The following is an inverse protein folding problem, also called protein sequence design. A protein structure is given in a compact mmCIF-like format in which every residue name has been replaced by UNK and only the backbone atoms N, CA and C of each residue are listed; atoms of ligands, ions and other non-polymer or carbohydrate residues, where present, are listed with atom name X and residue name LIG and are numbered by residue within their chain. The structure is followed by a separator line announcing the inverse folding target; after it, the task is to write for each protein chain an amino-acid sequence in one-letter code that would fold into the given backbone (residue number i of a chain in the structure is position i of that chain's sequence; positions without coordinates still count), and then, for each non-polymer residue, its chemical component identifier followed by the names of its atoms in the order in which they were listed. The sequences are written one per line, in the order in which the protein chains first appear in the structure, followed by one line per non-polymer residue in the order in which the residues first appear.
data_IF_972044439179
#
_entry.id   IF_972044439179
#
_cell.length_a   1.000
_cell.length_b   1.000
_cell.length_c   1.000
_cell.angle_alpha   90.00
_cell.angle_beta   90.00
_cell.angle_gamma   90.00
#
_symmetry.space_group_name_H-M   'P 1'
#
loop_
_entity.id
_entity.type
_entity.pdbx_description
1 polymer ?
#
# COMPACT_ATOMS: atom_id res chain seq x y z
N UNK A 1 33.06 3.28 11.69
CA UNK A 1 34.27 3.24 11.56
C UNK A 1 34.78 2.95 10.47
N UNK A 2 34.72 1.87 10.27
CA UNK A 2 35.19 0.50 9.02
C UNK A 2 34.76 1.23 7.24
N UNK A 3 34.07 2.18 7.13
CA UNK A 3 33.54 3.09 6.08
C UNK A 3 34.48 4.06 5.69
N UNK A 4 35.57 4.77 6.91
CA UNK A 4 35.94 6.27 6.58
C UNK A 4 37.31 6.03 6.43
N UNK A 5 37.90 4.66 7.52
CA UNK A 5 39.07 4.10 7.10
C UNK A 5 39.30 3.56 5.88
N UNK A 6 38.38 2.87 5.29
CA UNK A 6 38.51 2.51 3.43
C UNK A 6 38.66 3.50 2.63
N UNK A 7 37.80 4.61 3.00
CA UNK A 7 37.78 5.37 2.01
C UNK A 7 39.03 6.76 2.11
N UNK A 8 39.73 7.00 3.24
CA UNK A 8 40.73 7.50 3.80
C UNK A 8 42.44 6.82 3.14
N UNK A 9 42.32 5.28 3.53
CA UNK A 9 43.05 4.61 2.55
C UNK A 9 43.23 4.23 1.37
N UNK A 10 41.90 4.44 0.33
CA UNK A 10 41.89 4.68 -1.05
C UNK A 10 42.33 6.09 -1.42
N UNK A 11 41.79 7.25 -0.84
CA UNK A 11 42.48 8.68 -1.36
C UNK A 11 43.82 9.08 -0.80
N UNK A 12 44.56 8.32 -0.07
CA UNK A 12 45.49 8.19 0.40
C UNK A 12 46.39 7.00 -1.28
N UNK A 13 45.80 6.70 -1.19
CA UNK A 13 47.14 5.56 -2.14
C UNK A 13 46.90 5.78 -3.31
N UNK A 14 45.60 6.75 -4.29
CA UNK A 14 45.78 7.62 -5.33
C UNK A 14 46.19 9.26 -5.10
N UNK A 15 46.30 10.03 -4.22
CA UNK A 15 47.02 11.17 -4.07
C UNK A 15 48.16 11.33 -3.60
N UNK A 16 48.75 9.95 -3.19
CA UNK A 16 50.25 9.69 -3.06
C UNK A 16 51.70 9.93 -4.41
N UNK A 17 50.72 10.86 -4.99
CA UNK A 17 52.00 11.61 -6.22
C UNK A 17 52.02 12.79 -6.42
N UNK A 18 54.10 12.82 -6.43
CA UNK A 18 54.08 14.32 -6.94
C UNK A 18 53.56 15.60 -7.38
N UNK A 19 52.42 14.73 -8.30
CA UNK A 19 51.99 15.56 -8.84
C UNK A 19 50.63 16.74 -8.31
N UNK A 20 50.38 16.47 -6.88
CA UNK A 20 49.44 16.93 -6.40
C UNK A 20 50.14 18.13 -4.94
N UNK A 21 49.81 18.93 -5.16
CA UNK A 21 50.38 19.94 -4.30
C UNK A 21 49.16 19.45 -2.79
N UNK A 22 50.51 19.57 -1.60
CA UNK A 22 49.98 19.23 -0.57
C UNK A 22 49.06 20.33 -0.08
N UNK A 23 48.73 21.28 -0.27
CA UNK A 23 47.62 22.10 0.13
C UNK A 23 46.29 21.36 -0.58
N UNK A 24 45.76 21.42 -1.62
CA UNK A 24 44.97 20.33 -2.56
C UNK A 24 44.57 19.24 -1.78
N UNK A 25 45.68 18.44 -1.39
CA UNK A 25 45.89 17.09 -0.76
C UNK A 25 44.66 17.65 0.50
N UNK A 26 45.21 18.24 1.28
CA UNK A 26 44.14 18.83 2.47
C UNK A 26 42.98 19.24 2.67
N UNK A 27 42.64 19.77 1.64
CA UNK A 27 41.23 20.78 1.34
C UNK A 27 40.09 19.14 0.81
N UNK A 28 40.95 18.71 0.32
CA UNK A 28 40.22 17.99 -0.57
C UNK A 28 40.11 16.27 0.44
N UNK A 29 40.86 16.46 1.54
CA UNK A 29 40.63 15.35 2.75
C UNK A 29 39.42 15.69 3.64
N UNK A 30 39.37 17.02 3.77
CA UNK A 30 38.45 17.76 4.86
C UNK A 30 37.29 17.43 4.23
N UNK A 31 37.13 17.57 2.89
CA UNK A 31 35.46 17.50 1.98
C UNK A 31 35.52 16.62 2.60
N UNK A 32 36.35 14.90 1.86
CA UNK A 32 35.32 13.34 2.23
C UNK A 32 35.72 13.43 3.52
N UNK A 33 36.04 13.88 4.56
CA UNK A 33 35.60 13.62 5.94
C UNK A 33 34.54 14.26 6.58
N UNK A 34 34.45 15.33 5.54
CA UNK A 34 33.04 16.22 6.24
C UNK A 34 31.74 15.66 5.20
N UNK A 35 31.92 15.25 4.40
CA UNK A 35 31.00 14.32 3.10
C UNK A 35 30.11 12.62 4.02
N UNK A 36 31.35 12.22 4.52
CA UNK A 36 31.57 11.10 5.30
C UNK A 36 30.64 11.05 6.67
N UNK A 37 30.80 12.28 7.61
CA UNK A 37 30.25 12.35 8.50
C UNK A 37 29.29 13.43 8.13
N UNK A 38 28.79 13.74 7.45
CA UNK A 38 27.40 14.25 7.09
C UNK A 38 26.56 13.03 7.00
N UNK A 39 26.93 12.14 5.88
CA UNK A 39 26.30 10.81 5.73
C UNK A 39 26.35 9.68 6.79
N UNK A 40 27.12 9.78 7.10
CA UNK A 40 27.18 9.00 8.80
C UNK A 40 25.60 9.52 9.97
N UNK A 41 26.00 11.10 10.09
CA UNK A 41 25.32 11.37 10.86
C UNK A 41 23.78 12.00 10.27
N UNK A 42 23.60 11.84 9.13
CA UNK A 42 22.00 11.42 7.97
C UNK A 42 21.70 10.23 8.25
N UNK A 43 22.45 9.74 8.49
CA UNK A 43 21.99 7.98 8.51
C UNK A 43 21.38 7.80 9.79
N UNK A 44 22.23 8.03 10.61
CA UNK A 44 22.25 7.83 12.26
C UNK A 44 21.21 8.64 12.76
N UNK A 45 20.71 9.53 12.37
CA UNK A 45 19.60 10.18 12.67
C UNK A 45 18.44 9.56 11.92
N UNK A 46 18.57 9.05 10.67
CA UNK A 46 17.54 8.24 10.11
C UNK A 46 17.22 6.75 10.71
N UNK A 47 18.16 6.12 11.19
CA UNK A 47 18.11 5.07 12.33
C UNK A 47 17.29 5.22 13.73
N UNK A 48 18.17 6.25 14.16
CA UNK A 48 17.26 7.07 15.46
C UNK A 48 15.67 7.00 15.27
N UNK A 49 15.41 7.73 14.55
CA UNK A 49 14.03 7.86 14.08
C UNK A 49 13.60 6.53 13.38
N UNK A 50 14.13 5.78 12.81
CA UNK A 50 13.21 4.38 12.49
C UNK A 50 12.96 3.86 13.22
N UNK A 51 13.55 3.52 14.96
CA UNK A 51 12.93 2.65 15.67
C UNK A 51 11.42 2.97 16.80
N UNK A 52 11.06 4.14 16.32
CA UNK A 52 10.29 4.39 17.62
C UNK A 52 8.71 4.74 17.02
N UNK A 53 8.40 5.89 15.81
CA UNK A 53 7.75 5.78 14.97
C UNK A 53 7.30 5.94 14.11
N UNK A 54 6.59 5.65 13.07
CA UNK A 54 5.88 5.73 11.51
C UNK A 54 4.72 6.51 11.73
N UNK A 55 5.20 7.49 10.89
CA UNK A 55 4.70 8.32 10.39
C UNK A 55 3.57 8.12 9.14
N UNK A 56 2.44 8.11 8.51
CA UNK A 56 1.50 8.22 7.61
C UNK A 56 1.11 9.68 7.29
N UNK A 57 1.12 10.35 6.25
CA UNK A 57 0.40 11.51 6.18
C UNK A 57 -0.59 12.06 4.93
N UNK A 58 -1.32 12.13 5.36
CA UNK A 58 -2.16 12.56 3.77
C UNK A 58 -3.10 13.88 3.97
N UNK A 59 -2.40 15.21 3.04
CA UNK A 59 -3.21 16.30 3.86
C UNK A 59 -2.98 16.35 5.29
N UNK A 60 -4.15 17.21 5.77
CA UNK A 60 -4.24 16.86 6.88
C UNK A 60 -4.58 16.49 8.25
N UNK A 61 -4.69 15.07 7.23
CA UNK A 61 -4.60 13.42 8.13
C UNK A 61 -3.11 12.88 7.97
N UNK A 62 -3.46 13.01 9.87
CA UNK A 62 -1.97 11.98 10.05
C UNK A 62 -2.39 10.47 10.66
N UNK A 63 -1.39 9.59 10.35
CA UNK A 63 -1.34 8.24 11.25
C UNK A 63 0.22 8.05 11.72
N UNK A 64 0.24 7.82 12.85
CA UNK A 64 1.27 7.20 13.92
C UNK A 64 0.94 5.80 14.26
N UNK A 65 2.02 4.91 13.86
CA UNK A 65 2.39 3.68 14.30
C UNK A 65 3.49 3.37 15.06
N UNK A 66 2.85 3.55 16.03
CA UNK A 66 4.46 3.84 17.17
C UNK A 66 4.11 2.31 18.00
N UNK A 67 5.59 1.73 18.92
CA UNK A 67 6.16 0.65 19.51
C UNK A 67 5.97 1.42 21.26
N UNK A 68 5.30 0.50 21.97
CA UNK A 68 5.01 0.86 23.34
C UNK A 68 4.46 2.30 23.73
N UNK A 69 3.09 2.84 23.59
CA UNK A 69 2.57 3.90 23.46
C UNK A 69 2.43 4.02 25.04
N UNK A 70 3.14 3.42 25.94
CA UNK A 70 2.87 4.41 27.64
C UNK A 70 4.27 5.27 27.87
N UNK A 71 4.78 5.12 26.61
CA UNK A 71 6.63 5.47 26.72
C UNK A 71 6.63 6.96 25.58
N UNK A 72 5.82 5.95 24.76
CA UNK A 72 6.30 6.70 23.32
C UNK A 72 5.00 8.11 22.81
N UNK A 73 3.77 7.52 23.71
CA UNK A 73 2.77 8.77 23.27
C UNK A 73 2.73 9.82 23.57
N UNK A 74 3.54 10.01 24.99
CA UNK A 74 3.70 11.99 25.33
C UNK A 74 4.88 12.24 25.11
N UNK A 75 5.93 11.78 24.22
CA UNK A 75 7.09 12.28 23.70
C UNK A 75 6.62 12.69 21.84
N UNK A 76 5.62 11.74 21.51
CA UNK A 76 4.97 12.57 20.57
C UNK A 76 3.95 13.50 20.81
N UNK A 77 3.29 14.48 21.49
CA UNK A 77 2.32 15.33 22.48
C UNK A 77 3.63 16.13 22.17
N UNK A 78 4.04 15.54 23.20
CA UNK A 78 5.33 17.07 23.21
C UNK A 78 5.72 17.72 22.34
N UNK A 79 5.96 16.77 21.36
CA UNK A 79 6.75 17.17 19.85
C UNK A 79 6.09 17.89 18.85
N UNK A 80 4.36 17.28 18.99
CA UNK A 80 3.31 17.72 17.90
C UNK A 80 3.01 19.26 18.86
N UNK A 81 3.34 19.25 20.05
CA UNK A 81 3.25 21.31 20.71
C UNK A 81 4.26 22.14 20.41
N UNK A 82 5.82 21.08 20.36
CA UNK A 82 6.87 22.16 19.81
C UNK A 82 6.42 22.41 18.20
N UNK A 83 5.68 21.55 17.42
CA UNK A 83 5.81 21.70 15.90
C UNK A 83 4.58 22.98 15.96
N UNK A 84 3.13 22.75 17.26
CA UNK A 84 2.46 23.83 17.03
C UNK A 84 2.99 25.39 17.06
N UNK A 85 3.87 25.36 17.78
CA UNK A 85 4.15 26.70 18.27
C UNK A 85 5.35 27.36 17.12
N UNK A 86 5.91 26.82 16.59
CA UNK A 86 6.48 27.17 15.24
C UNK A 86 5.42 27.32 14.13
N UNK A 87 4.84 26.49 13.31
CA UNK A 87 3.72 26.06 12.45
C UNK A 87 2.15 27.59 12.68
N UNK A 88 2.16 27.66 14.32
CA UNK A 88 0.81 28.11 14.49
C UNK A 88 -0.35 27.22 13.84
N UNK A 89 -0.55 25.98 13.65
CA UNK A 89 -1.52 25.43 13.60
C UNK A 89 -2.37 24.70 14.45
N UNK A 90 -3.06 24.61 15.26
CA UNK A 90 -3.69 24.15 16.22
C UNK A 90 -4.27 22.57 16.01
N UNK A 91 -3.69 21.63 16.79
CA UNK A 91 -3.99 20.15 16.71
C UNK A 91 -5.34 20.00 17.38
N UNK A 92 -6.69 19.39 16.37
CA UNK A 92 -7.64 19.13 17.24
C UNK A 92 -7.42 18.02 18.17
N UNK A 93 -7.55 18.10 19.29
CA UNK A 93 -7.46 16.99 20.29
C UNK A 93 -8.63 15.83 19.98
N UNK A 94 -10.37 16.43 20.38
CA UNK A 94 -11.21 15.49 19.64
C UNK A 94 -11.17 15.11 18.52
N UNK A 95 -10.59 15.18 17.85
CA UNK A 95 -10.58 13.96 16.37
C UNK A 95 -8.86 13.02 16.31
N UNK A 96 -8.53 13.63 17.37
CA UNK A 96 -7.36 12.33 17.73
C UNK A 96 -7.95 11.09 18.24
N UNK A 97 -7.87 10.30 17.79
CA UNK A 97 -8.26 8.53 18.09
C UNK A 97 -7.23 7.51 18.01
N UNK A 98 -7.48 7.11 18.75
CA UNK A 98 -6.26 5.94 19.34
C UNK A 98 -6.50 4.75 18.85
N UNK A 99 -6.11 3.49 18.15
CA UNK A 99 -6.12 2.58 18.56
C UNK A 99 -5.32 1.18 18.67
N UNK A 100 -5.62 0.70 20.10
CA UNK A 100 -4.43 0.00 20.79
C UNK A 100 -4.26 -1.61 20.50
N UNK A 101 -2.88 -1.79 19.95
CA UNK A 101 -2.66 -3.39 19.95
C UNK A 101 -2.50 -4.12 21.06
N UNK A 102 -2.63 -5.59 21.45
CA UNK A 102 -1.72 -6.03 22.20
C UNK A 102 -2.07 -5.56 23.64
N UNK A 103 -2.97 -4.68 24.05
CA UNK A 103 -2.68 -4.10 25.32
C UNK A 103 -3.95 -4.21 26.39
N UNK A 104 -3.23 -4.67 27.41
CA UNK A 104 -4.65 -4.79 28.63
C UNK A 104 -5.54 -3.58 28.87
N UNK A 105 -6.57 -3.86 29.50
CA UNK A 105 -7.94 -2.89 29.69
C UNK A 105 -7.30 -1.93 30.68
N UNK A 106 -6.09 -2.89 31.91
CA UNK A 106 -5.76 -1.60 32.29
C UNK A 106 -4.77 -0.32 32.60
N UNK A 107 -3.81 -0.96 30.60
CA UNK A 107 -3.03 -0.30 30.09
C UNK A 107 -3.60 0.81 29.54
N UNK A 108 -4.80 0.29 28.79
CA UNK A 108 -5.99 1.48 28.27
C UNK A 108 -6.78 2.22 28.71
N UNK A 109 -6.98 2.21 29.82
CA UNK A 109 -7.24 3.05 30.70
C UNK A 109 -6.37 4.07 31.52
N UNK A 110 -5.15 3.81 31.71
CA UNK A 110 -3.64 4.50 31.85
C UNK A 110 -3.34 5.65 30.76
N UNK A 111 -3.36 4.72 29.67
CA UNK A 111 -2.88 5.52 28.27
C UNK A 111 -4.06 6.39 27.90
N UNK A 112 -5.39 6.11 28.09
CA UNK A 112 -6.06 7.62 27.95
C UNK A 112 -6.28 8.53 28.62
N UNK A 113 -5.95 8.45 30.15
CA UNK A 113 -5.96 9.17 30.90
C UNK A 113 -4.77 10.04 31.12
N UNK A 114 -3.45 9.28 30.87
CA UNK A 114 -2.38 9.85 30.56
C UNK A 114 -2.11 11.05 28.87
N UNK A 115 -3.24 11.02 28.03
CA UNK A 115 -3.10 11.27 26.95
C UNK A 115 -3.95 12.32 26.69
N UNK A 116 -5.36 12.00 27.33
CA UNK A 116 -6.46 12.63 27.15
C UNK A 116 -6.70 12.54 26.04
N UNK A 117 -6.67 11.44 25.59
CA UNK A 117 -8.00 11.27 24.35
C UNK A 117 -8.07 9.92 24.37
N UNK A 118 -8.97 9.47 23.57
CA UNK A 118 -10.00 8.58 23.47
C UNK A 118 -9.65 7.35 22.54
N UNK A 119 -9.41 6.22 23.03
CA UNK A 119 -9.19 4.95 22.71
C UNK A 119 -10.31 3.97 22.02
N UNK A 120 -10.53 4.29 20.84
CA UNK A 120 -11.51 3.43 20.01
C UNK A 120 -10.97 2.06 19.34
N UNK A 121 -12.47 1.35 19.02
CA UNK A 121 -11.66 -0.37 18.61
C UNK A 121 -12.23 0.11 17.17
N UNK A 122 -12.23 1.20 16.32
CA UNK A 122 -12.63 1.65 14.82
C UNK A 122 -12.48 3.25 14.53
N UNK A 123 -11.71 2.85 13.68
CA UNK A 123 -10.74 4.68 13.06
C UNK A 123 -11.43 4.75 11.77
N UNK A 124 -11.81 5.66 11.28
CA UNK A 124 -11.92 5.84 9.71
C UNK A 124 -10.71 6.85 9.24
N UNK A 125 -9.96 6.22 7.81
CA UNK A 125 -8.88 6.75 7.58
C UNK A 125 -9.12 6.84 5.96
N UNK A 126 -8.85 8.00 5.46
CA UNK A 126 -9.10 7.75 3.73
C UNK A 126 -10.34 7.27 3.37
N UNK A 127 -11.90 6.83 3.75
CA UNK A 127 -12.71 6.66 3.30
C UNK A 127 -12.98 5.41 4.13
N UNK A 128 -11.64 4.71 4.54
CA UNK A 128 -11.50 3.31 4.85
C UNK A 128 -11.31 3.23 6.29
N UNK A 129 -12.39 2.40 7.05
CA UNK A 129 -12.82 1.93 8.31
C UNK A 129 -11.37 0.79 8.41
N UNK A 130 -10.99 1.07 9.84
CA UNK A 130 -9.97 0.41 10.74
C UNK A 130 -10.38 0.02 11.92
N UNK A 131 -10.47 -1.29 12.02
CA UNK A 131 -11.52 -1.86 13.28
C UNK A 131 -10.13 -3.18 13.91
N UNK A 132 -9.86 -2.56 15.19
CA UNK A 132 -9.71 -3.89 16.09
C UNK A 132 -10.30 -4.16 17.32
N UNK A 133 -10.66 -5.37 16.98
CA UNK A 133 -11.08 -6.22 18.45
C UNK A 133 -10.23 -7.35 19.13
N UNK A 134 -9.63 -6.93 19.48
CA UNK A 134 -8.80 -7.79 20.42
C UNK A 134 -7.64 -8.86 19.47
N UNK A 135 -7.16 -9.67 20.02
CA UNK A 135 -5.84 -10.48 20.00
C UNK A 135 -5.59 -10.90 18.57
N UNK A 136 -6.87 -11.25 17.40
CA UNK A 136 -6.84 -11.19 16.09
C UNK A 136 -7.28 -9.68 15.78
N UNK A 137 -6.11 -9.33 15.13
CA UNK A 137 -5.95 -8.48 13.90
C UNK A 137 -7.27 -8.90 12.92
N UNK A 138 -8.42 -8.46 12.77
CA UNK A 138 -9.70 -9.01 12.08
C UNK A 138 -9.29 -10.32 11.20
N UNK A 139 -8.88 -11.03 11.81
CA UNK A 139 -8.29 -12.36 11.58
C UNK A 139 -10.27 -12.88 10.51
N UNK A 140 -11.10 -12.57 10.98
CA UNK A 140 -12.33 -12.66 9.44
C UNK A 140 -12.22 -11.32 8.55
N UNK A 141 -11.21 -11.66 7.51
CA UNK A 141 -11.82 -10.38 6.50
C UNK A 141 -13.00 -11.10 5.79
N UNK A 142 -13.58 -11.63 6.16
CA UNK A 142 -14.98 -11.89 5.30
C UNK A 142 -16.01 -9.81 5.75
N UNK A 143 -15.38 -10.02 6.92
CA UNK A 143 -15.97 -8.86 7.27
C UNK A 143 -15.39 -7.34 6.70
N UNK A 144 -14.24 -7.41 6.64
CA UNK A 144 -13.50 -6.38 5.10
C UNK A 144 -14.08 -6.12 4.07
N UNK A 145 -14.19 -7.57 3.57
CA UNK A 145 -14.71 -7.76 2.10
C UNK A 145 -16.39 -7.06 2.12
N UNK A 146 -16.94 -7.56 3.04
CA UNK A 146 -18.08 -7.54 3.40
C UNK A 146 -18.64 -5.94 3.90
N UNK A 147 -17.52 -5.32 4.56
CA UNK A 147 -17.95 -3.81 5.07
C UNK A 147 -17.58 -2.81 3.97
N UNK A 148 -16.67 -3.25 2.74
CA UNK A 148 -16.01 -2.71 2.36
C UNK A 148 -16.50 -2.60 0.79
N UNK A 149 -16.36 -3.86 -0.04
CA UNK A 149 -16.94 -3.82 -0.97
C UNK A 149 -18.13 -4.36 -1.33
N UNK A 150 -19.09 -4.60 -0.38
CA UNK A 150 -20.36 -5.25 -0.10
C UNK A 150 -21.18 -3.27 -0.51
N UNK A 151 -20.55 -2.49 0.55
CA UNK A 151 -20.96 -1.33 0.86
C UNK A 151 -21.17 -0.73 -0.05
N UNK A 152 -20.09 -0.62 -0.97
CA UNK A 152 -19.48 0.18 -2.59
C UNK A 152 -20.41 -0.33 -3.52
N UNK A 153 -20.40 -1.51 -3.45
CA UNK A 153 -21.58 -2.15 -4.36
C UNK A 153 -23.05 -1.77 -4.48
N UNK A 154 -23.68 -1.89 -3.07
CA UNK A 154 -24.51 -1.28 -2.34
C UNK A 154 -25.00 0.48 -2.73
N UNK A 155 -23.81 1.07 -2.75
CA UNK A 155 -23.59 2.53 -3.23
C UNK A 155 -24.01 2.35 -4.60
N UNK A 156 -23.50 2.26 -5.40
CA UNK A 156 -23.37 1.92 -6.96
C UNK A 156 -24.71 1.60 -7.34
N UNK A 157 -25.20 0.40 -6.48
CA UNK A 157 -26.67 0.20 -7.02
C UNK A 157 -27.99 1.37 -6.79
N UNK A 158 -27.80 2.10 -5.72
CA UNK A 158 -28.63 3.33 -5.40
C UNK A 158 -28.43 4.01 -6.20
N UNK A 159 -26.89 4.68 -6.52
CA UNK A 159 -26.60 5.67 -7.55
C UNK A 159 -27.52 5.45 -9.02
N UNK A 160 -26.88 4.33 -9.36
CA UNK A 160 -27.44 3.66 -10.84
C UNK A 160 -29.28 3.88 -10.91
N UNK A 161 -29.76 3.27 -9.94
CA UNK A 161 -31.46 3.92 -9.77
C UNK A 161 -31.70 5.32 -9.81
N UNK A 162 -30.99 5.46 -8.89
CA UNK A 162 -31.32 7.27 -9.27
C UNK A 162 -30.95 7.85 -10.52
N UNK A 163 -30.07 7.42 -11.69
CA UNK A 163 -29.41 8.19 -12.40
C UNK A 163 -30.20 7.26 -13.71
N UNK A 164 -30.82 6.15 -13.49
CA UNK A 164 -31.94 5.50 -14.09
C UNK A 164 -33.03 6.66 -14.93
N UNK A 165 -33.44 7.64 -14.44
CA UNK A 165 -34.15 8.76 -14.94
C UNK A 165 -33.78 10.21 -15.72
N UNK A 166 -32.48 9.38 -15.60
CA UNK A 166 -32.20 10.44 -16.67
C UNK A 166 -32.03 10.26 -18.26
N UNK A 167 -32.43 11.11 -18.79
CA UNK A 167 -32.50 10.65 -20.72
C UNK A 167 -31.21 10.15 -21.27
N UNK A 168 -30.54 9.29 -20.80
CA UNK A 168 -29.50 9.46 -21.60
C UNK A 168 -29.11 8.33 -22.53
N UNK A 169 -28.76 8.25 -23.66
CA UNK A 169 -28.26 7.15 -24.66
C UNK A 169 -27.62 5.76 -24.34
N UNK A 170 -27.39 5.02 -24.71
CA UNK A 170 -26.86 3.89 -24.47
C UNK A 170 -25.13 4.09 -24.55
N UNK A 171 -24.76 5.08 -25.21
CA UNK A 171 -23.39 5.41 -25.26
C UNK A 171 -22.84 6.41 -23.93
N UNK A 172 -24.35 7.03 -23.75
CA UNK A 172 -23.89 8.23 -22.57
C UNK A 172 -24.17 7.31 -21.32
N UNK A 173 -24.76 6.24 -21.14
CA UNK A 173 -24.85 5.49 -20.08
C UNK A 173 -23.45 4.50 -19.87
N UNK A 174 -22.97 4.03 -20.57
CA UNK A 174 -21.56 3.44 -20.71
C UNK A 174 -20.74 4.43 -20.48
N UNK A 175 -20.36 5.89 -20.58
CA UNK A 175 -19.75 6.70 -20.15
C UNK A 175 -20.18 6.92 -19.00
N UNK A 176 -21.06 6.82 -18.33
CA UNK A 176 -21.38 7.31 -16.51
C UNK A 176 -20.44 6.23 -16.02
N UNK A 177 -21.35 4.44 -16.64
CA UNK A 177 -19.89 3.90 -15.73
C UNK A 177 -18.60 4.19 -16.05
N UNK A 178 -18.52 4.79 -16.93
CA UNK A 178 -16.85 4.79 -17.15
C UNK A 178 -15.81 5.60 -16.22
N UNK A 179 -16.47 7.13 -16.07
CA UNK A 179 -16.59 8.22 -15.20
C UNK A 179 -16.90 8.18 -14.31
N UNK A 180 -17.67 7.73 -13.79
CA UNK A 180 -18.14 7.39 -11.86
C UNK A 180 -17.55 6.14 -11.03
N UNK A 181 -18.17 5.63 -11.65
CA UNK A 181 -18.78 4.08 -10.99
C UNK A 181 -16.76 3.28 -11.23
N UNK A 182 -16.26 3.27 -12.83
CA UNK A 182 -15.19 2.45 -12.51
C UNK A 182 -14.01 3.23 -11.74
N UNK A 183 -13.63 4.62 -11.43
CA UNK A 183 -12.58 5.12 -10.98
C UNK A 183 -12.94 5.10 -8.99
N UNK A 184 -14.38 4.67 -8.86
CA UNK A 184 -14.29 4.12 -7.67
C UNK A 184 -14.22 2.63 -6.95
N UNK A 185 -14.20 1.60 -8.32
CA UNK A 185 -14.38 0.41 -8.21
C UNK A 185 -12.16 0.58 -7.92
N UNK A 186 -11.77 0.86 -9.02
CA UNK A 186 -10.41 1.19 -9.38
C UNK A 186 -9.52 1.29 -7.98
N UNK A 187 -9.80 2.13 -7.43
CA UNK A 187 -9.54 2.96 -6.22
C UNK A 187 -9.56 1.79 -5.12
N UNK A 188 -10.35 1.02 -4.54
CA UNK A 188 -10.48 -0.43 -4.34
C UNK A 188 -9.62 -1.42 -4.71
N UNK A 189 -9.50 -1.28 -5.41
CA UNK A 189 -8.60 -2.47 -6.46
C UNK A 189 -7.24 -2.31 -6.10
N UNK A 190 -6.93 -0.98 -5.92
CA UNK A 190 -5.33 -0.60 -6.00
C UNK A 190 -5.00 -0.72 -4.43
N UNK A 191 -6.03 -0.36 -3.58
CA UNK A 191 -5.66 0.20 -2.50
C UNK A 191 -5.46 -1.32 -1.26
N UNK A 192 -6.11 -1.79 -1.75
CA UNK A 192 -6.82 -3.66 -0.95
C UNK A 192 -6.73 -4.39 -1.79
N UNK A 193 -5.82 -5.10 -2.25
CA UNK A 193 -5.98 -6.15 -3.04
C UNK A 193 -6.67 -7.89 -2.22
N UNK A 194 -8.04 -7.58 -1.89
CA UNK A 194 -8.21 -8.54 -1.25
C UNK A 194 -8.92 -9.67 -2.20
N UNK A 195 -8.72 -11.39 -1.72
CA UNK A 195 -9.76 -11.52 -2.85
C UNK A 195 -11.08 -11.79 -3.27
N UNK A 196 -11.27 -11.65 -4.56
CA UNK A 196 -12.57 -11.42 -4.52
C UNK A 196 -13.06 -13.05 -5.48
N UNK A 197 -14.47 -13.44 -5.46
CA UNK A 197 -15.24 -14.33 -6.06
C UNK A 197 -15.63 -13.96 -7.48
N UNK A 198 -16.09 -14.49 -8.36
CA UNK A 198 -16.35 -14.60 -9.76
C UNK A 198 -18.08 -13.92 -9.51
N UNK A 199 -18.26 -14.47 -8.69
CA UNK A 199 -19.48 -14.46 -8.16
C UNK A 199 -19.84 -12.53 -8.02
N UNK A 200 -18.66 -11.85 -7.25
CA UNK A 200 -18.86 -10.42 -6.90
C UNK A 200 -18.92 -10.19 -8.50
N UNK A 201 -18.36 -10.25 -9.64
CA UNK A 201 -17.70 -9.67 -10.72
C UNK A 201 -19.47 -9.68 -11.27
N UNK A 202 -19.51 -10.52 -11.23
CA UNK A 202 -20.87 -11.41 -12.18
C UNK A 202 -22.05 -10.28 -11.36
N UNK A 203 -22.53 -10.74 -10.73
CA UNK A 203 -23.70 -9.58 -9.73
C UNK A 203 -23.54 -8.24 -9.77
N UNK A 204 -21.65 -7.09 -10.53
CA UNK A 204 -21.49 -6.17 -10.63
C UNK A 204 -21.95 -6.15 -12.10
N UNK A 205 -21.86 -6.73 -12.94
CA UNK A 205 -21.72 -7.04 -14.39
C UNK A 205 -23.51 -7.07 -14.33
N UNK A 206 -24.30 -7.68 -13.45
CA UNK A 206 -25.79 -7.56 -14.07
C UNK A 206 -26.49 -6.20 -13.37
N UNK A 207 -26.28 -5.61 -12.56
CA UNK A 207 -26.48 -4.54 -11.66
C UNK A 207 -25.70 -3.12 -13.18
N UNK A 208 -24.95 -3.45 -13.91
CA UNK A 208 -24.50 -2.45 -14.85
C UNK A 208 -25.26 -2.31 -15.68
N UNK A 209 -25.36 -3.86 -16.30
CA UNK A 209 -26.66 -4.19 -17.33
C UNK A 209 -28.00 -3.93 -16.96
N UNK A 210 -27.86 -4.01 -15.82
CA UNK A 210 -29.83 -3.60 -15.82
C UNK A 210 -29.54 -1.82 -16.54
N UNK A 211 -28.86 -1.76 -15.53
CA UNK A 211 -28.77 0.49 -15.77
C UNK A 211 -28.67 0.57 -17.53
N UNK A 212 -27.75 -0.29 -17.74
CA UNK A 212 -27.92 0.55 -19.48
C UNK A 212 -28.46 -0.35 -20.44
N UNK A 213 -29.43 -1.46 -19.87
CA UNK A 213 -31.18 -1.43 -20.41
C UNK A 213 -32.18 -0.95 -20.17
N UNK A 214 -32.17 -0.12 -19.08
CA UNK A 214 -33.22 0.10 -18.40
C UNK A 214 -34.59 -1.02 -18.08
N UNK A 215 -33.61 -1.91 -17.30
CA UNK A 215 -34.32 -3.21 -16.73
C UNK A 215 -34.56 -3.85 -18.09
N UNK A 216 -34.89 -3.07 -19.52
CA UNK A 216 -34.54 -4.41 -20.71
C UNK A 216 -33.62 -5.37 -21.02
N UNK A 217 -34.33 -6.54 -21.10
CA UNK A 217 -33.50 -7.55 -21.75
C UNK A 217 -31.97 -7.24 -22.46
N UNK A 218 -30.32 -7.49 -21.92
CA UNK A 218 -29.81 -7.03 -23.34
C UNK A 218 -29.93 -7.49 -24.30
N UNK A 219 -29.95 -7.02 -25.09
CA UNK A 219 -29.35 -7.82 -27.21
C UNK A 219 -28.57 -7.85 -27.12
N UNK A 220 -27.54 -7.64 -26.96
CA UNK A 220 -26.17 -7.83 -27.11
C UNK A 220 -25.33 -8.57 -25.84
N UNK A 221 -24.51 -9.91 -26.54
CA UNK A 221 -23.76 -10.34 -25.64
C UNK A 221 -22.77 -9.37 -24.78
N UNK A 222 -22.25 -9.68 -23.47
CA UNK A 222 -21.49 -8.99 -22.53
C UNK A 222 -19.93 -8.66 -23.33
N UNK A 223 -19.26 -10.10 -24.04
CA UNK A 223 -18.39 -9.99 -23.77
C UNK A 223 -17.82 -9.44 -25.43
N UNK A 224 -18.72 -9.04 -26.56
CA UNK A 224 -18.92 -8.20 -27.70
C UNK A 224 -19.00 -6.59 -27.02
N UNK A 225 -19.87 -6.40 -25.94
CA UNK A 225 -20.16 -4.99 -25.25
C UNK A 225 -19.11 -4.47 -24.56
N UNK A 226 -18.36 -5.31 -23.43
CA UNK A 226 -17.17 -5.28 -22.96
C UNK A 226 -15.42 -5.26 -24.28
N UNK A 227 -15.77 -5.26 -25.26
CA UNK A 227 -14.81 -5.08 -26.32
C UNK A 227 -14.73 -3.94 -26.61
N UNK A 228 -13.11 -3.35 -27.08
CA UNK A 228 -12.94 -2.49 -27.77
C UNK A 228 -13.17 -1.62 -28.97
N UNK A 229 -13.28 -0.40 -28.70
CA UNK A 229 -14.21 0.30 -30.23
C UNK A 229 -13.65 0.30 -30.85
N UNK A 230 -12.10 0.08 -31.36
CA UNK A 230 -10.89 -0.57 -32.40
C UNK A 230 -11.37 -1.72 -33.12
N UNK A 231 -12.16 -2.62 -32.68
CA UNK A 231 -12.54 -4.18 -33.13
C UNK A 231 -14.25 -4.17 -32.78
N UNK A 232 -15.09 -3.24 -33.04
CA UNK A 232 -16.18 -2.88 -33.37
C UNK A 232 -16.99 -3.23 -31.88
N UNK A 233 -16.18 -2.88 -30.77
CA UNK A 233 -17.17 -3.01 -29.56
C UNK A 233 -17.55 -1.78 -29.25
N UNK A 234 -18.51 -1.75 -27.47
CA UNK A 234 -18.84 -0.68 -27.17
C UNK A 234 -17.76 -0.02 -25.86
N UNK A 235 -16.73 -1.00 -25.74
CA UNK A 235 -15.61 -0.58 -24.83
C UNK A 235 -16.05 -0.53 -23.49
N UNK A 236 -17.76 -1.20 -22.90
CA UNK A 236 -18.00 -1.48 -21.85
C UNK A 236 -16.62 -1.81 -20.61
N UNK A 237 -16.25 -1.23 -19.32
CA UNK A 237 -15.35 -1.71 -18.29
C UNK A 237 -15.29 -3.19 -18.12
N UNK A 238 -14.34 -3.84 -17.90
CA UNK A 238 -14.63 -5.46 -17.98
C UNK A 238 -14.08 -5.18 -16.37
N UNK A 239 -14.29 -4.98 -15.30
CA UNK A 239 -13.78 -5.02 -13.61
C UNK A 239 -13.38 -6.14 -13.22
N UNK A 240 -13.51 -7.62 -13.95
CA UNK A 240 -12.64 -8.43 -13.85
C UNK A 240 -11.02 -8.33 -14.36
N UNK A 241 -10.85 -7.71 -15.51
CA UNK A 241 -10.07 -7.55 -15.86
C UNK A 241 -9.10 -6.51 -15.12
N UNK A 242 -9.90 -5.51 -14.68
CA UNK A 242 -9.44 -4.58 -14.42
C UNK A 242 -8.46 -4.96 -12.93
N UNK A 243 -9.52 -5.73 -11.91
CA UNK A 243 -9.12 -6.40 -10.67
C UNK A 243 -7.47 -7.22 -10.57
N UNK A 244 -8.26 -7.77 -12.28
CA UNK A 244 -6.56 -8.87 -12.64
C UNK A 244 -5.25 -8.05 -12.49
N UNK A 245 -5.39 -6.62 -13.45
CA UNK A 245 -4.31 -6.23 -14.13
C UNK A 245 -3.69 -5.26 -13.00
N UNK A 246 -4.51 -4.63 -11.72
CA UNK A 246 -4.63 -3.70 -10.31
C UNK A 246 -3.36 -4.48 -9.45
N UNK A 247 -4.12 -6.10 -9.04
CA UNK A 247 -3.29 -6.87 -8.82
C UNK A 247 -1.54 -7.42 -9.73
N UNK A 248 -1.60 -7.52 -10.62
CA UNK A 248 -0.47 -7.34 -11.44
C UNK A 248 0.63 -6.55 -11.01
N UNK A 249 -0.02 -5.31 -10.71
CA UNK A 249 0.94 -4.31 -10.18
C UNK A 249 1.34 -4.02 -9.21
N UNK A 250 0.33 -4.56 -8.49
CA UNK A 250 1.12 -5.09 -6.67
C UNK A 250 2.64 -5.81 -7.48
N UNK A 251 2.58 -7.10 -7.88
CA UNK A 251 3.24 -7.88 -7.99
C UNK A 251 4.71 -7.24 -8.46
N UNK A 252 4.24 -6.20 -9.43
CA UNK A 252 5.30 -5.87 -10.22
C UNK A 252 6.42 -5.05 -9.58
N UNK A 253 5.09 -4.15 -8.16
CA UNK A 253 6.02 -3.31 -7.20
C UNK A 253 7.40 -4.81 -6.55
N UNK A 254 6.41 -5.28 -6.56
CA UNK A 254 7.28 -6.46 -5.37
C UNK A 254 8.12 -7.15 -6.06
N UNK A 255 8.26 -7.37 -7.27
CA UNK A 255 9.40 -7.83 -8.05
C UNK A 255 10.25 -6.96 -8.03
N UNK A 256 10.52 -5.60 -8.13
CA UNK A 256 11.19 -4.50 -8.48
C UNK A 256 12.16 -4.36 -7.19
N UNK A 257 11.13 -4.46 -6.52
CA UNK A 257 11.90 -4.11 -4.95
C UNK A 257 12.43 -2.50 -4.90
N UNK A 258 11.92 -1.93 -5.42
CA UNK A 258 12.47 -0.27 -5.30
C UNK A 258 11.98 0.08 -4.33
N UNK A 259 10.62 -0.35 -3.30
CA UNK A 259 10.26 0.50 -2.37
C UNK A 259 10.48 -0.41 -1.29
N UNK A 260 11.82 -0.32 -0.47
CA UNK A 260 12.58 -1.31 0.30
C UNK A 260 11.65 -0.95 1.36
N UNK A 261 10.91 0.04 2.02
CA UNK A 261 9.93 0.00 2.86
C UNK A 261 9.01 -0.57 3.35
N UNK A 262 7.86 -0.69 2.05
CA UNK A 262 7.37 -1.74 2.17
C UNK A 262 7.26 -2.95 2.24
N UNK A 263 8.31 -3.36 1.27
CA UNK A 263 8.71 -5.04 1.44
C UNK A 263 9.19 -5.44 2.97
N UNK A 264 9.94 -3.99 3.67
CA UNK A 264 10.30 -4.32 5.15
C UNK A 264 9.13 -4.69 6.26
N UNK A 265 8.37 -3.62 5.94
CA UNK A 265 6.43 -4.02 6.63
C UNK A 265 6.22 -4.87 6.49
N UNK A 266 6.10 -6.26 4.99
CA UNK A 266 5.53 -6.98 4.59
C UNK A 266 6.05 -8.25 4.85
N UNK A 267 7.56 -7.81 4.50
CA UNK A 267 8.37 -9.35 5.35
C UNK A 267 8.65 -9.75 6.36
N UNK A 268 8.66 -8.50 7.34
CA UNK A 268 8.84 -8.95 8.36
C UNK A 268 9.29 -10.67 9.44
N UNK A 269 8.27 -10.68 8.89
CA UNK A 269 7.35 -11.96 9.53
C UNK A 269 8.03 -13.43 8.62
N UNK A 270 8.82 -13.21 7.56
CA UNK A 270 9.23 -14.42 6.42
C UNK A 270 10.74 -14.68 6.72
N UNK A 271 10.77 -15.75 6.76
CA UNK A 271 12.44 -16.39 6.59
C UNK A 271 13.11 -16.15 4.94
N UNK A 272 12.32 -16.05 4.15
CA UNK A 272 12.69 -15.90 3.21
C UNK A 272 12.37 -14.35 1.86
N UNK A 273 13.31 -14.25 1.27
CA UNK A 273 12.66 -12.48 0.38
C UNK A 273 11.23 -13.31 -0.03
N UNK A 274 10.44 -12.36 -0.68
CA UNK A 274 9.23 -12.58 -1.26
C UNK A 274 8.97 -13.43 -2.50
N UNK A 275 9.92 -12.57 -3.30
CA UNK A 275 10.36 -12.98 -4.73
C UNK A 275 10.63 -14.88 -4.58
N UNK A 276 11.22 -14.67 -3.24
CA UNK A 276 11.21 -16.65 -4.05
C UNK A 276 9.72 -17.10 -3.95
N UNK A 277 8.71 -17.05 -2.52
CA UNK A 277 7.78 -17.33 -2.91
C UNK A 277 7.11 -17.07 -4.28
N UNK A 278 6.90 -16.24 -5.33
CA UNK A 278 6.38 -16.00 -6.73
C UNK A 278 6.59 -17.46 -7.35
N UNK A 279 8.15 -17.48 -7.33
CA UNK A 279 8.79 -18.90 -8.24
C UNK A 279 9.34 -20.16 -7.41
N UNK A 280 9.10 -20.58 -6.24
CA UNK A 280 9.52 -21.84 -5.71
C UNK A 280 8.56 -22.20 -5.68
N UNK A 281 8.01 -23.96 -6.24
CA UNK A 281 6.84 -24.42 -6.23
C UNK A 281 7.04 -25.61 -4.79
N UNK A 282 5.99 -24.71 -3.92
CA UNK A 282 5.38 -25.95 -3.19
C UNK A 282 6.58 -26.48 -1.67
N UNK A 283 6.84 -25.95 -0.87
CA UNK A 283 7.50 -26.55 0.09
C UNK A 283 6.55 -26.07 1.55
N UNK A 284 6.15 -27.21 2.19
CA UNK A 284 5.54 -26.56 3.42
C UNK A 284 5.73 -25.49 4.03
N UNK A 285 6.67 -24.96 4.32
CA UNK A 285 7.04 -23.37 4.42
C UNK A 285 6.14 -22.31 3.56
N UNK A 286 5.28 -22.50 2.90
CA UNK A 286 4.63 -21.59 2.30
C UNK A 286 3.53 -21.46 2.74
N UNK A 287 3.11 -22.39 3.72
CA UNK A 287 1.30 -22.21 4.10
C UNK A 287 1.47 -21.10 5.41
N UNK A 288 2.63 -20.78 6.01
CA UNK A 288 2.92 -18.95 6.27
C UNK A 288 2.14 -17.81 5.61
N UNK A 289 3.05 -17.51 4.05
CA UNK A 289 2.83 -16.83 3.18
C UNK A 289 1.15 -16.87 2.70
N UNK A 290 0.69 -18.24 2.59
CA UNK A 290 -0.33 -18.22 2.47
C UNK A 290 -1.43 -17.90 3.24
N UNK A 291 -1.34 -17.75 4.90
CA UNK A 291 -1.84 -17.64 6.07
C UNK A 291 -2.85 -15.97 5.35
N UNK A 292 -1.79 -14.97 4.99
CA UNK A 292 -2.67 -13.72 5.10
C UNK A 292 -3.24 -13.86 3.56
N UNK A 293 -4.49 -12.98 3.78
CA UNK A 293 -5.23 -12.54 2.82
C UNK A 293 -5.08 -11.99 1.22
N UNK A 294 -4.20 -11.28 1.94
CA UNK A 294 -3.49 -9.87 0.41
C UNK A 294 -2.33 -10.95 -0.21
N UNK A 295 -1.64 -11.51 0.40
CA UNK A 295 -0.82 -12.13 -0.06
C UNK A 295 -0.97 -13.61 -1.47
N UNK A 296 -2.41 -14.19 -0.13
CA UNK A 296 -3.14 -15.29 -1.10
C UNK A 296 -3.76 -14.80 -2.48
N UNK A 297 -4.50 -13.71 -2.40
CA UNK A 297 -4.78 -13.16 -3.55
C UNK A 297 -4.09 -13.07 -4.48
N UNK A 298 -2.73 -11.97 -4.25
CA UNK A 298 -2.00 -11.87 -4.84
C UNK A 298 -1.20 -12.84 -5.87
N UNK A 299 -0.91 -13.84 -5.19
CA UNK A 299 -0.42 -15.09 -5.41
C UNK A 299 -1.47 -16.16 -6.62
N UNK A 300 -2.55 -15.84 -6.07
CA UNK A 300 -3.37 -16.81 -6.90
C UNK A 300 -3.87 -16.08 -8.13
N UNK A 301 -3.78 -14.96 -7.60
CA UNK A 301 -3.47 -14.24 -9.24
C UNK A 301 -2.32 -13.91 -10.24
N UNK A 302 -1.40 -14.15 -9.74
CA UNK A 302 -0.05 -14.48 -10.16
C UNK A 302 -0.39 -15.93 -11.16
N UNK A 303 -0.53 -16.87 -10.15
CA UNK A 303 -0.17 -18.49 -10.61
C UNK A 303 -1.24 -18.34 -11.49
N UNK A 304 -2.48 -17.50 -11.78
CA UNK A 304 -3.61 -17.71 -13.13
C UNK A 304 -2.54 -17.02 -14.36
N UNK A 305 -2.32 -16.13 -13.84
CA UNK A 305 -1.37 -15.16 -15.05
C UNK A 305 -0.16 -15.48 -15.66
N UNK A 306 0.90 -16.17 -14.43
CA UNK A 306 2.28 -16.91 -14.90
C UNK A 306 2.67 -17.36 -16.17
N UNK A 307 1.58 -18.17 -16.89
CA UNK A 307 1.59 -19.28 -17.81
C UNK A 307 1.49 -18.61 -18.85
N UNK A 308 0.96 -17.40 -19.29
CA UNK A 308 0.51 -16.93 -19.96
C UNK A 308 1.62 -15.36 -20.40
N UNK A 309 2.40 -15.05 -19.04
CA UNK A 309 3.28 -13.95 -19.49
C UNK A 309 4.98 -14.33 -19.11
N UNK A 310 5.15 -15.95 -18.93
CA UNK A 310 6.05 -16.57 -18.66
C UNK A 310 7.61 -16.28 -19.50
N UNK A 311 6.85 -16.29 -20.61
CA UNK A 311 8.08 -15.61 -21.43
C UNK A 311 8.78 -14.93 -21.78
N UNK A 312 7.68 -13.50 -21.32
CA UNK A 312 8.20 -12.07 -20.96
C UNK A 312 9.16 -11.48 -20.12
N UNK A 313 9.41 -12.79 -19.04
CA UNK A 313 9.79 -12.01 -17.91
C UNK A 313 11.80 -13.02 -17.71
N UNK A 314 11.81 -13.96 -18.13
CA UNK A 314 12.72 -14.40 -18.14
C UNK A 314 13.77 -13.86 -18.32
N UNK A 315 14.36 -13.26 -19.14
CA UNK A 315 15.87 -12.61 -19.17
C UNK A 315 16.28 -11.62 -17.90
N UNK A 316 15.62 -11.29 -16.67
CA UNK A 316 16.03 -10.20 -15.79
C UNK A 316 16.62 -10.37 -14.37
N UNK A 317 15.66 -12.00 -14.14
CA UNK A 317 16.20 -12.70 -12.99
C UNK A 317 17.74 -13.81 -12.84
N UNK A 318 17.98 -14.03 -14.35
CA UNK A 318 19.45 -14.96 -14.37
C UNK A 318 20.31 -13.88 -13.86
N UNK A 319 20.71 -12.44 -13.73
CA UNK A 319 21.99 -12.12 -13.82
C UNK A 319 22.02 -11.62 -12.30
N UNK A 320 21.27 -11.72 -11.25
CA UNK A 320 21.35 -11.42 -10.06
C UNK A 320 22.03 -12.83 -9.00
N UNK A 321 22.31 -13.66 -9.53
CA UNK A 321 23.00 -14.81 -8.64
C UNK A 321 24.35 -15.28 -9.25
N UNK A 322 24.24 -14.31 -9.85
CA UNK A 322 26.20 -14.61 -10.67
C UNK A 322 27.37 -13.94 -10.36
N UNK A 323 27.81 -13.75 -9.14
CA UNK A 323 28.98 -13.35 -8.82
C UNK A 323 29.41 -12.80 -7.26
#
# INVERSE_FOLDING_TARGET
MNKLDKELNYFLKENNNEAITKQNICDTMKAIIRGTMISYTAKRNKEKYKENFKLQAFADDLIFIMEGPEQTGPKLIEKLEEYREVAGLKINKGKMKIIAKNMTNKQKEKLAKNLDIQIVPKIKYLGITILYLGIHWTARCSTLKENIYIKLKQQIALDLVKWENLQLSLIGRISTIKMNILPRILYLFQTIPIRLGKDYFEDLNKIVLIYIWLGKKARIKLKLFQDAKIRGGFGLPNCELYYQATNLMWVKEWITLRNTRLFTLEGHDLLLGWHAFLWYKGTKTQGYFRRYYIRESLWLNWEKTKRQYTWLILPCVVDLCGC
#
